data_IF_799041234221
#
_entry.id   IF_799041234221
#
_cell.length_a   1.000
_cell.length_b   1.000
_cell.length_c   1.000
_cell.angle_alpha   90.00
_cell.angle_beta   90.00
_cell.angle_gamma   90.00
#
_symmetry.space_group_name_H-M   'P 1'
#
loop_
_entity.id
_entity.type
_entity.pdbx_description
1 polymer ?
#
# COMPACT_ATOMS: atom_id res chain seq x y z
N UNK A 1 34.20 -46.77 17.09
CA UNK A 1 34.50 -46.02 15.80
C UNK A 1 32.90 -44.99 16.45
N UNK A 2 33.37 -43.99 16.36
CA UNK A 2 32.56 -42.60 16.84
C UNK A 2 30.82 -42.76 16.15
N UNK A 3 29.94 -42.74 16.54
CA UNK A 3 28.26 -42.64 16.66
C UNK A 3 28.51 -41.13 16.12
N UNK A 4 27.84 -41.07 14.99
CA UNK A 4 27.13 -39.41 14.54
C UNK A 4 25.98 -39.65 14.12
N UNK A 5 25.12 -39.24 15.28
CA UNK A 5 23.77 -38.52 15.21
C UNK A 5 23.45 -37.67 14.54
N UNK A 6 22.80 -37.60 13.17
CA UNK A 6 22.21 -36.52 12.72
C UNK A 6 21.62 -35.89 13.62
N UNK A 7 22.07 -34.49 13.85
CA UNK A 7 21.52 -33.40 13.99
C UNK A 7 19.38 -32.75 13.39
N UNK A 8 18.41 -33.14 14.54
CA UNK A 8 17.75 -32.05 14.68
C UNK A 8 17.67 -30.29 14.69
N UNK A 9 17.17 -30.54 12.66
CA UNK A 9 17.04 -28.94 13.24
C UNK A 9 15.41 -28.81 12.38
N UNK A 10 14.47 -28.17 13.07
CA UNK A 10 13.38 -27.70 12.76
C UNK A 10 13.50 -26.32 12.33
N UNK A 11 13.22 -25.75 11.70
CA UNK A 11 12.80 -24.48 11.15
C UNK A 11 11.24 -24.04 10.95
N UNK A 12 10.42 -23.83 11.75
CA UNK A 12 8.85 -23.10 11.56
C UNK A 12 9.22 -22.02 11.59
N UNK A 13 9.43 -21.34 10.41
CA UNK A 13 9.55 -19.79 9.74
C UNK A 13 7.74 -19.38 9.54
N UNK A 14 7.43 -19.52 10.61
CA UNK A 14 5.71 -18.59 10.19
C UNK A 14 6.33 -17.10 10.80
N UNK A 15 6.27 -16.70 9.79
CA UNK A 15 6.31 -15.00 9.53
C UNK A 15 5.26 -14.52 9.83
N UNK A 16 4.80 -14.66 11.13
CA UNK A 16 3.83 -13.41 11.39
C UNK A 16 4.44 -12.22 11.13
N UNK A 17 4.60 -11.91 10.56
CA UNK A 17 4.82 -10.49 9.40
C UNK A 17 3.82 -9.49 9.76
N UNK A 18 3.42 -8.31 10.70
CA UNK A 18 2.67 -7.54 9.87
C UNK A 18 3.19 -6.80 8.44
N UNK A 19 2.40 -7.10 7.85
CA UNK A 19 2.12 -6.57 6.20
C UNK A 19 2.92 -5.26 6.26
N UNK A 20 4.04 -5.14 6.07
CA UNK A 20 4.29 -3.84 5.52
C UNK A 20 3.94 -3.75 3.74
N UNK A 21 3.06 -2.87 3.43
CA UNK A 21 2.24 -3.02 2.34
C UNK A 21 2.71 -3.19 1.01
N UNK A 22 2.41 -3.87 0.47
CA UNK A 22 3.38 -4.54 -1.22
C UNK A 22 3.51 -3.18 -2.21
N UNK A 23 3.88 -2.57 -2.45
CA UNK A 23 3.94 -1.33 -3.41
C UNK A 23 3.72 -1.97 -5.03
N UNK A 24 3.81 -3.09 -5.24
CA UNK A 24 3.64 -3.91 -6.66
C UNK A 24 1.93 -4.17 -6.38
N UNK A 25 1.46 -4.68 -5.77
CA UNK A 25 -0.31 -4.99 -5.52
C UNK A 25 -0.43 -3.84 -5.37
N UNK A 26 0.18 -2.80 -4.82
CA UNK A 26 -0.57 -1.02 -4.69
C UNK A 26 -0.57 -0.46 -5.52
N UNK A 27 0.58 -0.96 -6.90
CA UNK A 27 0.44 0.01 -8.25
C UNK A 27 -0.71 -0.55 -8.80
N UNK A 28 -0.85 -1.77 -8.82
CA UNK A 28 -1.98 -2.18 -9.79
C UNK A 28 -3.62 -1.51 -9.44
N UNK A 29 -3.90 -1.79 -7.78
CA UNK A 29 -4.52 -1.39 -7.12
C UNK A 29 -5.02 0.46 -7.36
N UNK A 30 -3.99 1.33 -7.53
CA UNK A 30 -4.04 2.28 -7.81
C UNK A 30 -4.66 2.47 -9.33
N UNK A 31 -3.57 1.80 -10.29
CA UNK A 31 -4.45 1.61 -11.84
C UNK A 31 -5.92 1.46 -11.44
N UNK A 32 -6.21 0.35 -10.91
CA UNK A 32 -7.53 0.48 -11.19
C UNK A 32 -8.89 0.89 -10.51
N UNK A 33 -8.20 2.00 -9.37
CA UNK A 33 -9.25 2.57 -8.57
C UNK A 33 -8.99 4.16 -8.42
N UNK A 34 -7.52 4.92 -8.78
CA UNK A 34 -7.17 5.85 -8.72
C UNK A 34 -7.10 6.87 -9.84
N UNK A 35 -6.64 6.07 -11.12
CA UNK A 35 -5.78 6.51 -12.20
C UNK A 35 -6.86 7.68 -12.87
N UNK A 36 -8.15 7.59 -12.58
CA UNK A 36 -9.41 8.16 -13.25
C UNK A 36 -9.65 9.63 -12.88
N UNK A 37 -8.85 9.86 -11.62
CA UNK A 37 -8.80 11.30 -11.27
C UNK A 37 -7.42 11.78 -10.61
N UNK A 38 -6.44 10.71 -10.39
CA UNK A 38 -5.29 11.20 -10.70
C UNK A 38 -4.41 10.85 -11.63
N UNK A 39 -4.48 10.42 -12.31
CA UNK A 39 -3.78 10.12 -13.44
C UNK A 39 -2.55 8.92 -13.23
N UNK A 40 -2.17 7.96 -14.78
CA UNK A 40 -1.03 7.42 -14.26
C UNK A 40 -0.11 7.19 -13.62
N UNK A 41 0.51 8.72 -13.85
CA UNK A 41 1.53 9.22 -13.70
C UNK A 41 1.43 9.52 -12.31
N UNK A 42 -0.01 9.95 -11.12
CA UNK A 42 0.16 10.53 -10.50
C UNK A 42 0.13 12.16 -10.01
N UNK A 43 0.04 12.78 -11.44
CA UNK A 43 0.07 14.63 -11.69
C UNK A 43 -1.64 15.20 -11.35
N UNK A 44 -2.27 13.96 -11.46
CA UNK A 44 -3.58 14.72 -11.16
C UNK A 44 -4.27 15.68 -12.01
N UNK A 45 -4.87 16.22 -12.01
CA UNK A 45 -5.36 17.54 -12.53
C UNK A 45 -5.36 19.01 -12.14
N UNK A 46 -4.48 19.90 -12.56
CA UNK A 46 -4.65 21.02 -11.62
C UNK A 46 -5.64 22.02 -11.53
N UNK A 47 -6.06 22.13 -10.64
CA UNK A 47 -7.34 23.19 -10.21
C UNK A 47 -8.45 22.27 -10.28
N UNK A 48 -8.16 20.95 -10.37
CA UNK A 48 -9.59 19.72 -10.23
C UNK A 48 -9.20 18.34 -8.91
N UNK A 49 -8.06 17.91 -9.38
CA UNK A 49 -7.62 16.87 -9.31
C UNK A 49 -6.50 17.00 -8.31
N UNK A 50 -6.02 17.02 -7.13
CA UNK A 50 -4.60 17.09 -6.37
C UNK A 50 -3.48 16.39 -6.88
N UNK A 51 -2.61 16.31 -7.56
CA UNK A 51 -1.48 15.25 -7.99
C UNK A 51 -0.96 14.81 -6.25
N UNK A 52 -0.66 13.33 -6.31
CA UNK A 52 0.02 12.55 -5.98
C UNK A 52 1.67 11.89 -5.85
N UNK A 53 2.07 12.25 -6.63
CA UNK A 53 3.43 12.87 -6.62
C UNK A 53 4.00 13.55 -5.92
N UNK A 54 4.92 12.30 -4.87
CA UNK A 54 5.72 13.05 -3.70
C UNK A 54 5.13 13.40 -2.80
N UNK A 55 3.52 12.63 -2.53
CA UNK A 55 2.67 12.73 -1.60
C UNK A 55 2.80 12.71 -0.29
N UNK A 56 4.14 11.31 0.02
CA UNK A 56 5.02 11.16 1.28
C UNK A 56 5.71 12.31 1.73
N UNK A 57 5.92 13.61 1.20
CA UNK A 57 6.26 15.03 1.76
C UNK A 57 5.33 15.53 2.27
N UNK A 58 4.18 15.49 2.11
CA UNK A 58 3.19 15.93 2.69
C UNK A 58 2.27 15.78 3.96
N UNK A 59 1.84 13.99 3.61
CA UNK A 59 1.35 13.57 4.35
C UNK A 59 1.90 11.89 4.92
N UNK A 60 1.56 11.74 6.05
CA UNK A 60 1.93 10.45 6.46
C UNK A 60 1.25 9.43 5.95
N UNK A 61 1.69 7.90 6.39
CA UNK A 61 0.92 6.88 5.63
C UNK A 61 -0.18 6.71 6.63
N UNK A 62 -0.61 7.07 7.93
CA UNK A 62 -1.62 7.27 8.63
C UNK A 62 -3.01 7.84 7.73
N UNK A 63 -2.29 9.54 7.29
CA UNK A 63 -3.12 10.22 6.83
C UNK A 63 -3.71 9.68 5.36
N UNK A 64 -3.00 9.27 4.48
CA UNK A 64 -2.74 8.76 3.37
C UNK A 64 -3.91 7.77 3.50
N UNK A 65 -3.60 6.84 4.41
CA UNK A 65 -4.68 5.99 4.76
C UNK A 65 -5.98 6.39 4.92
N UNK A 66 -6.37 6.82 5.88
CA UNK A 66 -7.47 7.70 6.30
C UNK A 66 -7.97 8.33 5.02
N UNK A 67 -7.19 9.24 4.21
CA UNK A 67 -8.04 9.97 2.90
C UNK A 67 -8.62 8.57 2.43
N UNK A 68 -7.72 7.62 1.83
CA UNK A 68 -8.44 6.58 0.96
C UNK A 68 -9.50 5.73 1.85
N UNK A 69 -9.65 5.54 2.82
CA UNK A 69 -10.77 5.40 3.51
C UNK A 69 -12.60 6.41 3.95
N UNK A 70 -11.69 6.86 3.61
CA UNK A 70 -13.13 8.12 4.09
C UNK A 70 -13.63 9.37 3.00
N UNK A 71 -12.29 8.94 1.92
CA UNK A 71 -12.66 10.42 0.74
C UNK A 71 -12.31 12.12 1.22
N UNK A 72 -12.84 12.32 0.20
CA UNK A 72 -12.59 14.10 1.08
C UNK A 72 -13.28 14.85 -0.68
N UNK A 73 -13.76 15.73 -0.51
CA UNK A 73 -14.47 16.49 -1.69
C UNK A 73 -15.18 15.21 -2.68
N UNK A 74 -14.17 15.73 -3.88
CA UNK A 74 -15.10 15.19 -4.78
C UNK A 74 -14.10 13.45 -4.97
N UNK A 75 -13.16 13.15 -3.82
CA UNK A 75 -12.64 11.81 -3.80
C UNK A 75 -13.53 10.84 -3.28
N UNK A 76 -13.82 9.82 -4.07
CA UNK A 76 -15.15 8.73 -2.87
C UNK A 76 -14.29 8.26 -1.69
N UNK A 77 -15.21 7.59 -0.52
CA UNK A 77 -14.74 6.40 0.44
C UNK A 77 -14.41 5.25 -0.52
N UNK A 78 -13.95 4.55 -0.41
CA UNK A 78 -13.67 2.79 -0.70
C UNK A 78 -13.37 1.94 -0.08
N UNK A 79 -14.99 1.73 0.60
CA UNK A 79 -15.42 0.65 1.77
C UNK A 79 -15.29 -0.77 0.94
N UNK A 80 -14.94 -0.79 -0.11
CA UNK A 80 -14.50 -2.02 -0.57
C UNK A 80 -13.25 -2.40 -0.65
N UNK A 81 -12.09 -1.69 -0.40
CA UNK A 81 -10.79 -1.58 -0.07
C UNK A 81 -10.53 -2.10 1.26
N UNK A 82 -10.09 -3.79 1.31
CA UNK A 82 -9.51 -4.34 2.53
C UNK A 82 -8.55 -3.20 3.17
N UNK A 83 -8.02 -3.78 4.53
CA UNK A 83 -7.03 -2.98 4.87
C UNK A 83 -5.86 -3.30 4.70
N UNK A 84 -5.68 -4.31 3.73
CA UNK A 84 -4.58 -4.55 3.23
C UNK A 84 -4.02 -3.93 2.22
N UNK A 85 -5.11 -3.70 0.93
CA UNK A 85 -5.25 -3.34 -0.11
C UNK A 85 -5.08 -1.61 0.16
N UNK A 86 -5.64 -1.35 1.20
CA UNK A 86 -5.29 0.04 1.85
C UNK A 86 -4.22 0.91 2.00
N UNK A 87 -2.93 -0.61 2.78
CA UNK A 87 -1.84 -0.11 3.20
C UNK A 87 -1.18 -0.64 1.84
N UNK A 88 -1.59 -1.85 0.59
CA UNK A 88 -0.60 -1.80 -0.40
C UNK A 88 -0.52 -0.44 -1.22
N UNK A 89 -1.63 0.32 -1.63
CA UNK A 89 -1.73 1.51 -2.02
C UNK A 89 -0.90 2.42 -1.66
N UNK A 90 -1.07 2.46 -0.02
CA UNK A 90 -0.28 3.86 0.45
C UNK A 90 1.34 3.22 0.67
N UNK A 91 1.54 1.71 0.33
CA UNK A 91 3.13 1.88 0.65
C UNK A 91 3.46 2.43 -0.66
N UNK A 92 2.69 1.79 -1.83
CA UNK A 92 3.08 2.33 -3.27
C UNK A 92 3.24 3.66 -3.65
N UNK A 93 2.40 4.58 -2.96
CA UNK A 93 2.10 6.29 -2.85
C UNK A 93 3.30 6.63 -2.09
N UNK A 94 4.24 5.92 -1.00
CA UNK A 94 4.91 6.41 -0.31
C UNK A 94 6.17 6.64 -0.77
N UNK A 95 5.86 6.12 -1.68
CA UNK A 95 7.53 6.42 -3.03
C UNK A 95 7.90 7.65 -3.56
#
# INVERSE_FOLDING_TARGET
>A
MLKLALMLCGATLATTGWSKGDPAAGAKLYSTNCTACHGADRAGMPGAFPALTDIGKRLDGAQIKDKIRKGGGLMPPFPQLSQQEIDDIASYLAK
#
